data_IF_032276463561
#
_entry.id   IF_032276463561
#
_cell.length_a   1.000
_cell.length_b   1.000
_cell.length_c   1.000
_cell.angle_alpha   90.00
_cell.angle_beta   90.00
_cell.angle_gamma   90.00
#
_symmetry.space_group_name_H-M   'P 1'
#
loop_
_entity.id
_entity.type
_entity.pdbx_description
1 polymer ?
#
# COMPACT_ATOMS: atom_id res chain seq x y z
N UNK A 1 1.53 22.51 -4.74
CA UNK A 1 1.62 21.08 -5.45
C UNK A 1 1.69 20.45 -4.40
N UNK A 2 1.27 19.69 -4.18
CA UNK A 2 1.58 18.52 -3.38
C UNK A 2 1.65 16.76 -3.29
N UNK A 3 2.35 16.31 -2.83
CA UNK A 3 3.01 14.71 -3.02
C UNK A 3 2.31 13.68 -2.21
N UNK A 4 1.25 13.10 -2.32
CA UNK A 4 0.89 12.07 -1.04
C UNK A 4 1.23 10.55 -1.27
N UNK A 5 2.05 10.25 -0.65
CA UNK A 5 2.60 9.19 -0.52
C UNK A 5 1.15 8.27 0.01
N UNK A 6 0.78 7.09 0.01
CA UNK A 6 -0.05 6.14 -0.03
C UNK A 6 0.15 4.52 0.02
N UNK A 7 0.55 4.20 1.51
CA UNK A 7 1.37 2.66 1.93
C UNK A 7 2.19 2.58 0.78
N UNK A 8 3.07 3.64 0.71
CA UNK A 8 4.43 3.20 -0.45
C UNK A 8 5.25 2.36 0.16
N UNK A 9 5.90 1.56 -0.59
CA UNK A 9 7.17 1.05 -0.48
C UNK A 9 8.10 1.59 -0.99
N UNK A 10 9.71 1.12 -0.84
CA UNK A 10 10.97 0.97 -1.70
C UNK A 10 11.82 2.42 -0.95
N UNK A 11 11.52 2.36 0.41
CA UNK A 11 12.11 3.56 1.30
C UNK A 11 13.35 2.42 1.90
N UNK A 12 14.23 1.40 1.52
CA UNK A 12 15.21 0.39 2.31
C UNK A 12 14.89 0.26 3.72
N UNK A 13 13.59 0.21 4.10
CA UNK A 13 12.94 0.25 5.31
C UNK A 13 13.15 -1.20 5.61
N UNK A 14 12.79 -2.16 7.05
CA UNK A 14 12.19 -3.08 7.59
C UNK A 14 11.33 -3.67 6.81
N UNK A 15 10.47 -4.92 5.94
CA UNK A 15 9.13 -5.31 5.86
C UNK A 15 8.91 -6.42 6.69
N UNK A 16 7.64 -6.52 6.81
CA UNK A 16 7.19 -8.44 6.78
C UNK A 16 7.18 -9.11 5.99
N UNK A 17 7.50 -10.44 5.85
CA UNK A 17 7.38 -11.61 4.57
C UNK A 17 5.87 -11.80 4.66
N UNK A 18 5.47 -11.79 3.27
CA UNK A 18 3.65 -12.18 2.95
C UNK A 18 3.89 -13.42 2.12
N UNK A 19 3.10 -14.28 2.68
CA UNK A 19 2.87 -15.81 2.25
C UNK A 19 1.48 -15.50 0.83
N UNK A 20 2.23 -14.33 -0.20
CA UNK A 20 1.31 -14.62 -1.68
C UNK A 20 1.47 -15.76 -1.94
N UNK A 21 -0.15 -15.78 -2.73
CA UNK A 21 -0.24 -17.19 -4.00
C UNK A 21 0.58 -16.29 -5.70
N UNK A 22 0.74 -17.34 -6.38
CA UNK A 22 0.20 -17.36 -7.77
C UNK A 22 -0.34 -17.95 -8.25
N UNK A 23 -0.90 -17.44 -9.32
CA UNK A 23 -2.01 -18.02 -10.12
C UNK A 23 -1.16 -18.91 -11.23
N UNK A 24 -1.82 -20.02 -11.06
CA UNK A 24 -1.23 -21.02 -11.60
C UNK A 24 -1.41 -20.76 -13.63
N UNK A 25 -0.85 -21.38 -14.33
CA UNK A 25 -0.79 -21.28 -15.79
C UNK A 25 -2.12 -22.01 -16.12
N UNK A 26 -2.99 -21.60 -17.04
CA UNK A 26 -4.65 -21.83 -17.47
C UNK A 26 -4.98 -22.58 -15.63
N UNK A 27 -4.84 -21.51 -15.11
CA UNK A 27 -6.34 -21.49 -13.77
C UNK A 27 -7.49 -20.78 -14.56
N UNK A 28 -8.52 -21.72 -13.50
CA UNK A 28 -9.88 -21.33 -14.11
C UNK A 28 -10.50 -19.77 -13.30
N UNK A 29 -11.31 -19.13 -13.64
CA UNK A 29 -11.76 -18.06 -13.08
C UNK A 29 -12.03 -18.12 -11.87
N UNK A 30 -12.64 -19.28 -11.10
CA UNK A 30 -12.90 -19.62 -9.67
C UNK A 30 -11.51 -19.81 -9.04
N UNK A 31 -10.26 -20.69 -9.40
CA UNK A 31 -8.93 -20.73 -8.64
C UNK A 31 -8.74 -18.85 -9.25
N UNK A 32 -8.63 -18.21 -9.60
CA UNK A 32 -8.51 -17.02 -9.65
C UNK A 32 -8.70 -15.98 -8.67
N UNK A 33 -10.20 -15.94 -8.68
CA UNK A 33 -10.88 -15.14 -7.51
C UNK A 33 -10.38 -16.22 -6.34
N UNK A 34 -10.32 -17.32 -5.99
CA UNK A 34 -9.75 -17.48 -4.95
C UNK A 34 -7.87 -17.23 -4.05
N UNK A 35 -7.40 -16.98 -5.42
CA UNK A 35 -6.31 -16.88 -5.41
C UNK A 35 -5.99 -15.43 -4.83
N UNK A 36 -6.75 -14.64 -5.45
CA UNK A 36 -7.40 -12.87 -5.48
C UNK A 36 -7.69 -12.95 -3.87
N UNK A 37 -8.71 -13.46 -3.41
CA UNK A 37 -9.13 -12.72 -2.01
C UNK A 37 -7.83 -13.49 -1.26
N UNK A 38 -7.33 -14.59 -1.36
CA UNK A 38 -6.20 -14.68 -0.40
C UNK A 38 -5.30 -14.11 -0.09
N UNK A 39 -4.54 -13.46 -1.44
CA UNK A 39 -3.85 -12.19 -1.10
C UNK A 39 -3.95 -10.94 -1.26
N UNK A 40 -5.33 -10.98 -1.15
CA UNK A 40 -6.24 -9.69 -0.20
C UNK A 40 -5.97 -9.56 0.94
N UNK A 41 -6.21 -10.84 1.52
CA UNK A 41 -6.24 -10.82 3.32
C UNK A 41 -4.67 -11.39 3.87
N UNK A 42 -3.78 -11.46 2.47
CA UNK A 42 -2.50 -11.99 3.32
C UNK A 42 -1.46 -10.19 2.89
N UNK A 43 -2.15 -9.53 2.47
CA UNK A 43 -1.31 -8.07 2.09
C UNK A 43 -1.86 -6.98 2.15
N UNK A 44 -3.17 -6.64 1.37
CA UNK A 44 -3.59 -5.51 0.86
C UNK A 44 -4.58 -5.41 1.81
N UNK A 45 -5.78 -5.86 2.11
CA UNK A 45 -7.00 -5.47 3.36
C UNK A 45 -6.86 -6.27 4.60
N UNK A 46 -6.84 -5.86 5.68
CA UNK A 46 -6.37 -5.94 7.22
C UNK A 46 -7.94 -6.68 7.78
N UNK A 47 -9.13 -5.91 7.57
CA UNK A 47 -10.01 -6.59 8.11
C UNK A 47 -10.57 -7.77 7.15
N UNK A 48 -11.01 -9.18 6.92
CA UNK A 48 -11.34 -9.98 6.23
C UNK A 48 -12.81 -9.16 5.76
N UNK A 49 -13.55 -8.62 6.63
CA UNK A 49 -15.32 -8.36 6.29
C UNK A 49 -15.15 -7.03 5.14
N UNK A 50 -13.82 -6.64 4.91
CA UNK A 50 -13.69 -5.02 3.44
C UNK A 50 -13.05 -6.05 2.34
N UNK A 51 -13.06 -7.56 2.48
CA UNK A 51 -12.27 -8.43 1.45
C UNK A 51 -13.98 -8.77 0.52
N UNK A 52 -14.58 -7.42 -0.35
CA UNK A 52 -15.99 -7.82 -0.46
C UNK A 52 -15.57 -8.44 -2.38
N UNK A 53 -16.89 -8.55 -3.13
CA UNK A 53 -16.56 -8.79 -4.42
C UNK A 53 -16.47 -8.09 -5.34
N UNK A 54 -16.22 -6.89 -5.27
CA UNK A 54 -15.53 -5.66 -6.26
C UNK A 54 -13.75 -5.97 -5.66
N UNK A 55 -13.29 -5.77 -4.32
CA UNK A 55 -11.84 -6.54 -3.89
C UNK A 55 -11.54 -7.19 -4.73
N UNK A 56 -12.46 -8.62 -4.72
CA UNK A 56 -11.45 -9.53 -5.37
C UNK A 56 -11.17 -9.36 -6.72
N UNK A 57 -12.41 -9.12 -7.45
CA UNK A 57 -12.66 -8.86 -8.87
C UNK A 57 -11.36 -7.60 -9.15
N UNK A 58 -11.41 -6.48 -9.00
CA UNK A 58 -10.15 -5.65 -9.00
C UNK A 58 -8.82 -6.00 -9.09
N UNK A 59 -8.20 -7.34 -7.85
CA UNK A 59 -7.92 -8.05 -7.75
C UNK A 59 -7.08 -8.83 -8.65
N UNK A 60 -7.99 -9.96 -9.38
CA UNK A 60 -8.15 -10.60 -10.27
C UNK A 60 -7.76 -10.10 -11.29
N UNK A 61 -8.75 -9.12 -11.97
CA UNK A 61 -8.53 -8.43 -13.09
C UNK A 61 -7.18 -8.14 -13.52
N UNK A 62 -6.90 -6.87 -12.21
CA UNK A 62 -5.32 -6.54 -12.19
C UNK A 62 -3.93 -6.93 -12.16
N UNK A 63 -4.15 -8.41 -11.40
CA UNK A 63 -2.66 -8.98 -11.11
C UNK A 63 -2.45 -9.44 -12.60
N UNK A 64 -2.79 -10.12 -13.51
CA UNK A 64 -2.57 -10.91 -14.56
C UNK A 64 -2.02 -9.59 -15.62
N UNK A 65 -2.64 -8.71 -15.46
CA UNK A 65 -1.98 -7.44 -16.31
C UNK A 65 -0.72 -7.03 -15.74
N UNK A 66 -0.09 -6.85 -14.34
CA UNK A 66 1.04 -6.37 -13.92
C UNK A 66 2.36 -6.57 -14.93
N UNK A 67 2.69 -5.89 -15.29
CA UNK A 67 3.86 -5.55 -16.69
C UNK A 67 4.97 -5.27 -15.76
N UNK A 68 5.13 -4.97 -14.37
CA UNK A 68 6.45 -4.67 -13.71
C UNK A 68 6.74 -5.87 -12.82
N UNK A 69 7.77 -5.84 -12.49
CA UNK A 69 8.25 -6.91 -10.99
C UNK A 69 8.23 -6.14 -9.99
N UNK A 70 7.41 -5.54 -9.65
CA UNK A 70 7.37 -4.49 -8.38
C UNK A 70 8.33 -4.57 -7.17
N UNK A 71 8.22 -6.17 -6.77
CA UNK A 71 8.83 -6.81 -5.86
C UNK A 71 10.37 -6.38 -5.62
N UNK A 72 10.87 -6.46 -6.88
CA UNK A 72 12.41 -5.59 -6.69
C UNK A 72 12.34 -4.32 -5.98
N UNK A 73 11.78 -3.26 -6.66
CA UNK A 73 11.64 -2.40 -6.46
C UNK A 73 11.05 -1.93 -4.95
N UNK A 74 9.95 -2.48 -4.43
CA UNK A 74 9.43 -2.56 -3.47
C UNK A 74 10.79 -2.64 -2.10
N UNK A 75 11.49 -3.59 -2.16
CA UNK A 75 12.63 -4.52 -1.75
C UNK A 75 13.99 -3.59 -1.10
N UNK A 76 13.48 -2.56 -2.22
CA UNK A 76 14.77 -1.66 -2.46
C UNK A 76 14.79 0.02 -1.64
N UNK A 77 15.40 0.92 -2.01
CA UNK A 77 15.58 2.19 -1.18
C UNK A 77 15.24 2.95 -2.94
N UNK A 78 14.61 2.63 -3.77
CA UNK A 78 14.18 3.36 -5.08
C UNK A 78 13.39 4.41 -4.94
N UNK A 79 12.12 4.69 -3.89
CA UNK A 79 11.59 5.70 -3.51
C UNK A 79 12.27 6.78 -2.72
N UNK A 80 13.28 6.37 -1.29
CA UNK A 80 13.81 6.81 -1.10
C UNK A 80 14.80 7.97 -1.56
N UNK A 81 15.31 7.65 -2.85
CA UNK A 81 16.44 8.14 -3.54
C UNK A 81 15.90 9.14 -4.70
N UNK A 82 14.04 8.77 -4.84
CA UNK A 82 13.91 9.65 -5.81
C UNK A 82 12.86 10.64 -4.76
N UNK A 83 12.60 10.58 -4.15
CA UNK A 83 11.74 11.56 -3.01
C UNK A 83 12.78 12.97 -2.46
N UNK A 84 13.94 13.21 -2.63
CA UNK A 84 14.66 14.22 -2.31
C UNK A 84 14.76 15.25 -3.95
N UNK A 85 14.10 14.60 -4.76
CA UNK A 85 14.26 15.03 -6.07
C UNK A 85 12.34 15.85 -6.70
N UNK A 86 11.70 15.74 -5.49
CA UNK A 86 10.17 16.67 -6.04
C UNK A 86 10.48 17.86 -5.11
N UNK A 87 9.73 18.39 -6.17
CA UNK A 87 9.79 19.92 -5.65
C UNK A 87 8.48 20.77 -5.01
N UNK A 88 7.65 19.23 -4.56
CA UNK A 88 6.51 19.53 -4.34
C UNK A 88 6.52 19.20 -2.51
N UNK A 89 5.03 19.71 -2.02
CA UNK A 89 5.18 19.29 -0.79
C UNK A 89 4.78 17.78 -0.76
N UNK A 90 5.61 17.22 0.29
CA UNK A 90 5.51 15.59 0.57
C UNK A 90 4.82 15.51 2.13
N UNK A 91 3.94 14.44 1.84
CA UNK A 91 3.35 13.88 2.77
C UNK A 91 2.98 12.38 2.64
N UNK A 92 2.25 11.88 3.70
CA UNK A 92 2.06 10.07 3.98
C UNK A 92 0.96 9.60 4.59
N UNK A 93 0.22 8.76 3.81
CA UNK A 93 -0.77 8.35 4.51
C UNK A 93 -0.94 6.83 4.79
N UNK A 94 -0.88 6.05 5.86
CA UNK A 94 -0.61 5.16 5.94
C UNK A 94 -1.74 4.10 6.43
N UNK A 95 -1.84 2.45 6.16
CA UNK A 95 -2.92 1.99 7.15
C UNK A 95 -1.95 1.11 8.63
N UNK A 96 -2.58 1.06 9.46
CA UNK A 96 -1.79 0.67 10.86
C UNK A 96 -1.70 -0.57 10.72
N UNK A 97 -2.17 -1.53 9.72
CA UNK A 97 -2.19 -2.97 9.65
C UNK A 97 -1.32 -3.13 8.93
N UNK A 98 -0.86 -2.21 7.84
CA UNK A 98 -0.32 -2.54 6.71
C UNK A 98 1.07 -3.29 6.59
N UNK A 99 0.54 -4.33 6.17
CA UNK A 99 1.01 -5.74 6.25
C UNK A 99 2.35 -6.14 5.69
N UNK A 100 3.11 -4.36 4.72
CA UNK A 100 4.64 -4.12 4.25
C UNK A 100 5.26 -2.75 5.37
N UNK A 101 4.55 -2.47 6.15
CA UNK A 101 5.22 -1.87 7.11
C UNK A 101 4.85 -2.02 8.67
N UNK A 102 3.92 -2.57 8.63
CA UNK A 102 3.98 -3.15 10.81
C UNK A 102 4.46 -4.06 10.74
N UNK A 103 5.41 -3.82 12.03
CA UNK A 103 5.31 -3.17 13.14
C UNK A 103 5.90 -1.68 13.11
N UNK A 104 6.65 -1.35 12.17
CA UNK A 104 7.84 -0.29 11.66
C UNK A 104 7.24 0.78 11.33
N UNK A 105 5.81 1.22 11.25
CA UNK A 105 5.60 2.37 10.66
C UNK A 105 6.04 3.28 10.77
N UNK A 106 6.58 3.79 11.82
CA UNK A 106 7.43 4.86 12.70
C UNK A 106 8.77 5.03 12.02
N UNK A 107 9.28 3.88 11.45
CA UNK A 107 10.51 3.90 10.19
C UNK A 107 9.78 4.86 9.37
N UNK A 108 8.97 4.37 8.29
CA UNK A 108 8.63 5.48 7.48
C UNK A 108 8.11 7.06 7.70
N UNK A 109 7.58 7.14 8.79
CA UNK A 109 7.58 8.76 9.51
C UNK A 109 9.19 9.15 9.28
N UNK A 110 9.69 8.88 9.90
CA UNK A 110 11.12 8.92 10.29
C UNK A 110 12.13 9.37 8.89
N UNK A 111 11.77 8.71 7.94
CA UNK A 111 12.23 8.32 6.59
C UNK A 111 11.89 9.70 5.45
N UNK A 112 10.21 9.63 5.87
CA UNK A 112 10.03 11.24 5.39
C UNK A 112 10.63 12.27 6.21
N UNK A 113 10.43 12.38 7.58
CA UNK A 113 10.63 13.72 8.14
C UNK A 113 12.16 14.01 7.97
N UNK A 114 13.00 13.09 7.72
CA UNK A 114 14.51 12.95 7.20
C UNK A 114 14.41 14.33 5.54
N UNK A 115 13.81 13.64 4.93
CA UNK A 115 13.77 14.61 3.43
C UNK A 115 12.98 16.02 3.91
N UNK A 116 12.12 15.94 4.29
CA UNK A 116 10.89 17.21 4.78
C UNK A 116 10.65 17.49 6.59
N UNK A 117 11.45 18.21 7.44
CA UNK A 117 11.23 17.80 8.36
C UNK A 117 9.32 18.29 8.95
N UNK A 118 8.69 18.75 8.04
CA UNK A 118 7.58 19.39 8.65
C UNK A 118 6.43 18.36 7.92
N UNK A 119 7.12 17.20 7.07
CA UNK A 119 6.05 16.39 6.20
C UNK A 119 4.61 16.10 7.21
N UNK A 120 3.62 15.69 6.77
CA UNK A 120 2.44 15.68 7.33
C UNK A 120 2.57 13.99 7.20
N UNK A 121 2.56 13.01 8.35
CA UNK A 121 2.57 11.34 8.59
C UNK A 121 1.25 10.98 9.23
N UNK A 122 -0.13 10.54 8.27
CA UNK A 122 -0.87 10.16 9.13
C UNK A 122 -1.04 8.74 8.67
N UNK A 123 -1.50 8.01 10.02
CA UNK A 123 -2.06 6.56 9.71
C UNK A 123 -3.26 6.07 10.36
N UNK A 124 -4.06 5.65 9.74
CA UNK A 124 -5.77 5.41 9.74
C UNK A 124 -5.97 3.96 10.29
N UNK A 125 -6.11 4.14 11.72
CA UNK A 125 -6.64 2.62 12.24
C UNK A 125 -7.53 1.75 11.52
N UNK A 126 -6.68 0.38 12.25
CA UNK A 126 -7.48 -0.76 11.47
C UNK A 126 -7.01 -1.04 9.86
N UNK A 127 -6.52 -0.01 9.31
CA UNK A 127 -6.73 -0.47 8.01
C UNK A 127 -5.23 -0.76 7.55
N UNK A 128 -5.23 -1.22 6.35
CA UNK A 128 -4.15 -2.07 5.81
C UNK A 128 -3.73 -1.29 4.85
N UNK A 129 -2.64 -2.08 4.07
CA UNK A 129 -2.21 -1.66 3.02
C UNK A 129 -2.91 -1.47 1.64
N UNK A 130 -4.03 -1.48 1.28
CA UNK A 130 -4.55 -0.51 0.18
C UNK A 130 -5.71 0.34 1.03
N UNK A 131 -5.54 0.98 1.84
CA UNK A 131 -6.14 2.21 2.63
C UNK A 131 -7.14 2.84 1.96
N UNK A 132 -6.98 2.97 0.75
CA UNK A 132 -8.47 4.06 0.21
C UNK A 132 -9.89 2.98 0.26
N UNK A 133 -9.14 1.79 -0.33
CA UNK A 133 -10.06 0.94 -0.35
C UNK A 133 -10.98 0.21 1.00
N UNK A 134 -10.28 0.14 1.65
CA UNK A 134 -10.58 -0.35 3.07
C UNK A 134 -11.36 0.43 4.11
N UNK A 135 -11.03 1.69 3.55
CA UNK A 135 -11.03 2.87 4.92
C UNK A 135 -11.84 4.08 3.91
N UNK A 136 -12.03 3.83 3.34
CA UNK A 136 -12.43 5.05 1.72
C UNK A 136 -13.46 6.24 3.15
N UNK A 137 -14.02 5.78 3.79
CA UNK A 137 -14.18 7.07 4.82
C UNK A 137 -13.84 7.83 5.81
N UNK A 138 -13.23 7.56 6.20
CA UNK A 138 -11.79 8.07 6.42
C UNK A 138 -10.62 8.75 5.59
N UNK A 139 -10.31 7.98 4.50
CA UNK A 139 -9.49 7.95 3.58
C UNK A 139 -9.83 9.32 3.16
N UNK A 140 -11.06 9.54 2.31
CA UNK A 140 -11.07 10.60 0.90
C UNK A 140 -11.39 12.00 1.74
N UNK A 141 -11.51 11.98 2.83
CA UNK A 141 -11.89 13.47 3.78
C UNK A 141 -10.13 14.20 3.66
N UNK A 142 -9.18 12.87 4.49
CA UNK A 142 -8.32 13.07 5.32
C UNK A 142 -6.94 13.10 3.54
N UNK A 143 -7.31 12.58 2.71
CA UNK A 143 -6.78 13.11 1.75
C UNK A 143 -7.24 14.57 0.98
N UNK A 144 -8.32 14.94 1.14
CA UNK A 144 -9.32 15.78 0.75
C UNK A 144 -8.17 17.27 1.59
N UNK A 145 -8.23 17.00 2.99
CA UNK A 145 -8.18 18.00 3.74
C UNK A 145 -5.99 18.28 3.36
N UNK A 146 -5.26 17.10 3.02
CA UNK A 146 -4.10 17.56 2.68
C UNK A 146 -3.92 17.84 1.56
N UNK A 147 -4.79 17.66 0.67
CA UNK A 147 -4.67 18.12 -0.68
C UNK A 147 -4.80 19.53 -0.91
N UNK A 148 -5.56 20.15 -0.17
CA UNK A 148 -5.85 21.73 -0.16
C UNK A 148 -4.71 22.32 0.27
#
# INVERSE_FOLDING_TARGET
RRFTIVGSNGLGLVRQPTALRRLPEGASETEALDVARQNLAALMIADPSKIDELAIYIQAENAPRGRIKSRRFSRADTLARALPLINARIDGIWGERDATAYPHLDDRARALRNIQPDVRFEVIPGAGHWVQYEAADRFNPLLAEIAA
#
